data_IF_087235501671
#
_entry.id   IF_087235501671
#
_cell.length_a   1.000
_cell.length_b   1.000
_cell.length_c   1.000
_cell.angle_alpha   90.00
_cell.angle_beta   90.00
_cell.angle_gamma   90.00
#
_symmetry.space_group_name_H-M   'P 1'
#
loop_
_entity.id
_entity.type
_entity.pdbx_description
1 polymer ?
#
# COMPACT_ATOMS: atom_id res chain seq x y z
N UNK A 1 8.16 8.97 16.58
CA UNK A 1 7.33 9.69 17.21
C UNK A 1 5.74 9.61 16.17
N UNK A 2 4.52 9.00 16.12
CA UNK A 2 3.92 9.17 15.66
C UNK A 2 3.14 10.52 15.37
N UNK A 3 2.94 11.19 14.30
CA UNK A 3 2.72 12.48 13.50
C UNK A 3 1.08 12.37 13.36
N UNK A 4 0.17 13.00 14.24
CA UNK A 4 -1.01 12.81 13.99
C UNK A 4 -1.46 13.63 12.43
N UNK A 5 -2.20 12.89 12.01
CA UNK A 5 -2.69 13.49 10.59
C UNK A 5 -3.12 14.96 10.66
N UNK A 6 -2.72 15.49 9.90
CA UNK A 6 -2.64 16.83 10.08
C UNK A 6 -4.60 16.92 9.46
N UNK A 7 -5.30 17.67 10.68
CA UNK A 7 -6.80 18.23 10.57
C UNK A 7 -6.76 19.68 11.00
N UNK A 8 -6.47 20.11 9.38
CA UNK A 8 -6.95 21.73 9.67
C UNK A 8 -8.52 22.02 9.60
N UNK A 9 -9.44 21.51 10.58
CA UNK A 9 -10.67 22.47 10.81
C UNK A 9 -11.63 22.28 9.87
N UNK A 10 -11.65 21.70 8.55
CA UNK A 10 -11.91 22.08 7.04
C UNK A 10 -12.50 19.71 6.93
N UNK A 11 -13.56 19.68 6.29
CA UNK A 11 -13.85 18.60 5.45
C UNK A 11 -12.40 18.15 4.75
N UNK A 12 -11.74 17.36 5.44
CA UNK A 12 -10.48 16.81 4.56
C UNK A 12 -11.17 15.23 4.17
N UNK A 13 -10.55 15.23 2.88
CA UNK A 13 -10.15 13.71 1.90
C UNK A 13 -9.80 13.04 1.84
N UNK A 14 -10.05 11.48 2.11
CA UNK A 14 -8.65 10.84 2.67
C UNK A 14 -8.88 9.65 1.25
N UNK A 15 -7.85 9.12 0.94
CA UNK A 15 -7.91 7.78 0.57
C UNK A 15 -7.86 6.68 1.70
N UNK A 16 -8.54 5.58 1.65
CA UNK A 16 -8.54 4.30 2.76
C UNK A 16 -8.05 3.42 1.73
N UNK A 17 -6.44 2.91 2.05
CA UNK A 17 -6.00 1.43 1.63
C UNK A 17 -6.21 0.28 3.05
N UNK A 18 -6.93 -0.66 2.36
CA UNK A 18 -7.42 -1.52 2.77
C UNK A 18 -6.58 -2.85 2.30
N UNK A 19 -5.44 -3.13 3.43
CA UNK A 19 -5.05 -4.66 2.69
C UNK A 19 -4.73 -5.70 3.99
N UNK A 20 -5.00 -6.79 3.37
CA UNK A 20 -5.00 -8.32 4.36
C UNK A 20 -4.34 -9.33 3.48
N UNK A 21 -3.19 -10.14 3.43
CA UNK A 21 -3.02 -11.36 3.35
C UNK A 21 -4.19 -12.31 2.38
N UNK A 22 -3.88 -13.34 1.42
CA UNK A 22 -4.43 -13.55 0.99
C UNK A 22 -6.02 -12.82 0.14
N UNK A 23 -5.98 -11.72 0.35
CA UNK A 23 -6.61 -11.33 -0.74
C UNK A 23 -5.87 -9.46 -0.95
N UNK A 24 -7.05 -8.89 -2.20
CA UNK A 24 -6.76 -7.81 -3.35
C UNK A 24 -6.62 -7.16 -2.31
N UNK A 25 -5.73 -5.63 -2.72
CA UNK A 25 -5.90 -4.60 -2.25
C UNK A 25 -7.16 -4.05 -2.69
N UNK A 26 -7.62 -3.09 -1.54
CA UNK A 26 -8.38 -2.37 -1.92
C UNK A 26 -8.62 -0.83 -1.97
N UNK A 27 -9.23 -0.02 -2.31
CA UNK A 27 -8.76 1.41 -2.31
C UNK A 27 -10.08 2.18 -1.95
N UNK A 28 -10.55 2.71 -1.24
CA UNK A 28 -11.71 3.81 -0.70
C UNK A 28 -11.41 5.06 -1.12
N UNK A 29 -11.82 5.86 -2.32
CA UNK A 29 -11.60 7.12 -2.60
C UNK A 29 -12.36 8.30 -1.58
N UNK A 30 -11.87 9.40 -1.43
CA UNK A 30 -12.29 10.64 -1.28
C UNK A 30 -13.23 10.59 -0.22
N UNK A 31 -13.02 9.62 0.74
CA UNK A 31 -13.58 9.45 2.28
C UNK A 31 -13.68 10.56 3.09
N UNK A 32 -15.02 11.12 3.84
CA UNK A 32 -14.95 12.40 4.22
C UNK A 32 -14.51 12.44 5.90
N UNK A 33 -13.59 13.39 6.15
CA UNK A 33 -12.87 13.14 7.52
C UNK A 33 -13.68 14.28 8.05
N UNK A 34 -14.17 14.99 9.00
CA UNK A 34 -14.55 16.26 9.72
C UNK A 34 -14.29 15.43 11.64
N UNK A 35 -14.07 16.68 11.76
CA UNK A 35 -13.76 16.55 13.46
C UNK A 35 -14.60 16.27 14.13
N UNK A 36 -14.29 15.20 15.41
CA UNK A 36 -15.66 14.43 16.11
C UNK A 36 -16.81 13.89 15.39
N UNK A 37 -16.69 13.49 14.29
CA UNK A 37 -17.77 12.68 13.33
C UNK A 37 -16.90 11.74 13.19
N UNK A 38 -18.03 10.13 12.83
CA UNK A 38 -17.11 9.28 12.06
C UNK A 38 -17.87 8.80 11.34
N UNK A 39 -17.20 8.91 9.93
CA UNK A 39 -17.46 8.82 8.47
C UNK A 39 -17.54 6.78 8.36
N UNK A 40 -18.76 6.51 8.38
CA UNK A 40 -18.51 4.74 7.79
C UNK A 40 -18.39 4.29 6.21
N UNK A 41 -17.46 2.94 6.34
CA UNK A 41 -17.02 2.90 5.56
C UNK A 41 -17.15 1.42 5.38
N UNK A 42 -17.94 1.10 6.21
CA UNK A 42 -18.64 -0.83 5.75
C UNK A 42 -19.49 -0.75 7.38
N UNK A 43 -20.17 -1.61 7.18
CA UNK A 43 -21.09 -2.50 8.33
C UNK A 43 -20.97 -3.92 8.42
N UNK A 44 -21.82 -4.54 9.48
CA UNK A 44 -22.50 -5.61 9.63
C UNK A 44 -23.14 -6.12 8.73
N UNK A 45 -23.86 -5.72 8.03
CA UNK A 45 -25.00 -5.97 6.77
C UNK A 45 -24.21 -6.01 5.73
N UNK A 46 -23.35 -5.01 5.85
CA UNK A 46 -22.39 -4.90 4.29
C UNK A 46 -20.99 -4.66 4.45
N UNK A 47 -20.32 -5.70 4.62
CA UNK A 47 -19.07 -5.50 5.17
C UNK A 47 -18.45 -5.26 3.27
N UNK A 48 -17.20 -5.64 3.90
CA UNK A 48 -16.69 -5.28 2.56
C UNK A 48 -15.80 -6.61 2.25
N UNK A 49 -15.61 -6.50 0.90
CA UNK A 49 -15.55 -7.65 0.65
C UNK A 49 -14.86 -7.85 -0.73
N UNK A 50 -13.43 -8.05 -0.42
CA UNK A 50 -12.24 -8.26 -1.58
C UNK A 50 -12.05 -9.59 -2.21
N UNK A 51 -12.00 -9.74 -3.35
CA UNK A 51 -11.44 -11.32 -3.69
C UNK A 51 -10.31 -11.68 -3.29
N UNK A 52 -10.03 -13.03 -3.21
CA UNK A 52 -8.80 -13.57 -2.58
C UNK A 52 -7.60 -13.31 -3.74
N UNK A 53 -6.82 -13.37 -3.17
CA UNK A 53 -5.47 -12.49 -4.23
C UNK A 53 -4.50 -14.22 -3.55
N UNK A 54 -2.97 -14.59 -4.22
CA UNK A 54 -1.81 -15.06 -4.36
C UNK A 54 -1.41 -14.15 -3.63
N UNK A 55 -0.64 -14.44 -2.53
CA UNK A 55 0.69 -13.35 -1.89
C UNK A 55 1.44 -14.00 -3.01
N UNK A 56 2.71 -12.89 -3.35
CA UNK A 56 4.08 -13.16 -3.69
C UNK A 56 4.77 -12.18 -2.85
N UNK A 57 6.25 -12.85 -2.55
CA UNK A 57 7.33 -12.02 -1.82
C UNK A 57 7.93 -11.59 -2.67
N UNK A 58 8.32 -10.03 -1.98
CA UNK A 58 9.91 -9.36 -3.11
C UNK A 58 10.51 -9.59 -1.71
N UNK A 59 12.38 -10.00 -2.17
CA UNK A 59 12.85 -9.75 -0.89
C UNK A 59 14.27 -8.87 -1.78
N UNK A 60 15.22 -8.56 -0.62
CA UNK A 60 16.32 -7.18 -1.06
C UNK A 60 16.99 -7.34 -0.11
N UNK A 61 18.19 -6.32 -0.11
CA UNK A 61 18.79 -6.02 0.64
C UNK A 61 19.69 -4.73 0.34
N UNK A 62 19.25 -3.47 1.62
CA UNK A 62 19.46 -2.16 1.44
C UNK A 62 21.30 -2.03 1.50
N UNK A 63 22.33 -1.32 1.60
CA UNK A 63 23.64 -1.52 1.50
C UNK A 63 23.86 0.28 1.30
N UNK A 64 25.00 0.73 1.99
CA UNK A 64 25.30 0.35 3.23
C UNK A 64 23.96 -0.18 4.43
N UNK A 65 24.55 -0.67 5.49
CA UNK A 65 22.86 -1.30 6.50
C UNK A 65 22.92 0.16 7.31
N UNK A 66 23.73 0.63 7.21
CA UNK A 66 23.64 1.68 7.91
C UNK A 66 22.60 2.95 7.56
N UNK A 67 22.38 2.69 6.50
CA UNK A 67 20.92 3.66 6.11
C UNK A 67 19.57 3.32 6.29
N UNK A 68 19.86 2.17 6.84
CA UNK A 68 18.10 2.08 7.92
C UNK A 68 16.77 2.11 6.95
N UNK A 69 16.74 2.05 6.15
CA UNK A 69 16.20 2.24 5.14
C UNK A 69 14.52 2.13 5.42
N UNK A 70 13.39 2.84 5.14
CA UNK A 70 12.06 2.09 5.15
C UNK A 70 11.58 1.92 4.05
N UNK A 71 11.19 0.73 3.58
CA UNK A 71 10.94 0.06 2.39
C UNK A 71 9.27 0.16 1.95
N UNK A 72 9.13 0.37 1.26
CA UNK A 72 7.36 0.68 0.73
C UNK A 72 7.53 -0.30 -0.69
N UNK A 73 5.90 -0.41 -0.62
CA UNK A 73 5.59 -1.39 -1.99
C UNK A 73 4.50 0.04 -2.51
N UNK A 74 4.44 0.37 -3.96
CA UNK A 74 3.91 1.57 -4.20
C UNK A 74 2.84 0.50 -5.15
N UNK A 75 1.40 0.18 -5.10
CA UNK A 75 1.02 0.07 -6.32
C UNK A 75 0.33 1.19 -6.85
N UNK A 76 0.68 1.76 -8.28
CA UNK A 76 -0.17 3.08 -8.98
C UNK A 76 -1.52 2.14 -9.55
N UNK A 77 -2.50 2.71 -9.39
CA UNK A 77 -3.74 2.76 -10.27
C UNK A 77 -4.42 3.86 -10.54
N UNK A 78 -5.35 4.27 -11.85
CA UNK A 78 -5.89 5.67 -12.10
C UNK A 78 -4.77 6.66 -11.48
N UNK A 79 -3.44 7.02 -11.90
CA UNK A 79 -2.93 8.12 -11.92
C UNK A 79 -2.21 8.33 -10.50
N UNK A 80 -2.92 7.61 -9.25
CA UNK A 80 -2.24 7.53 -7.86
C UNK A 80 -1.42 6.38 -7.50
N UNK A 81 -0.58 6.40 -6.77
CA UNK A 81 0.47 5.66 -5.93
C UNK A 81 0.09 5.66 -4.61
N UNK A 82 -0.56 4.06 -4.36
CA UNK A 82 -0.76 3.45 -3.09
C UNK A 82 0.09 2.92 -2.26
N UNK A 83 0.49 3.10 -1.08
CA UNK A 83 1.29 1.93 -0.18
C UNK A 83 0.57 0.88 -0.01
N UNK A 84 0.82 -0.48 -0.40
CA UNK A 84 0.38 -1.32 0.51
C UNK A 84 1.08 -2.37 1.16
N UNK A 85 2.14 -2.33 1.47
CA UNK A 85 2.43 -2.65 2.55
C UNK A 85 4.06 -1.74 2.74
N UNK A 86 4.78 -1.97 3.97
CA UNK A 86 5.68 -1.31 4.46
C UNK A 86 6.69 -2.13 5.41
N UNK A 87 7.72 -1.97 5.27
CA UNK A 87 8.93 -2.78 6.46
C UNK A 87 10.14 -1.94 6.31
N UNK A 88 10.67 -2.55 8.00
CA UNK A 88 12.37 -1.68 7.53
C UNK A 88 12.65 -2.54 7.32
N UNK A 89 14.60 -2.30 6.75
CA UNK A 89 15.11 -3.02 6.71
C UNK A 89 15.70 -3.65 8.08
N UNK A 90 16.14 -5.08 8.10
CA UNK A 90 17.14 -5.55 9.22
C UNK A 90 18.18 -4.11 9.78
N UNK A 91 18.45 -3.72 10.84
CA UNK A 91 18.95 -3.21 11.28
C UNK A 91 21.05 -3.89 11.22
N UNK A 92 20.84 -5.35 11.00
CA UNK A 92 22.84 -5.94 10.84
C UNK A 92 22.46 -6.43 9.41
N UNK A 93 21.87 -6.60 8.74
CA UNK A 93 21.96 -7.04 6.94
C UNK A 93 22.05 -6.65 6.17
N UNK A 94 20.62 -5.29 6.14
CA UNK A 94 20.29 -4.39 5.57
C UNK A 94 19.06 -5.16 4.69
N UNK A 95 18.24 -6.32 4.97
CA UNK A 95 18.03 -7.73 4.37
C UNK A 95 16.00 -7.19 4.56
N UNK A 96 15.39 -7.30 3.64
CA UNK A 96 13.73 -6.71 3.72
C UNK A 96 13.49 -8.01 2.87
N UNK A 97 12.03 -8.09 3.34
CA UNK A 97 11.27 -8.86 2.85
C UNK A 97 9.84 -8.56 3.02
N UNK A 98 8.55 -8.10 1.55
CA UNK A 98 7.24 -7.50 1.63
C UNK A 98 6.34 -8.92 1.08
N UNK A 99 5.27 -9.20 1.39
CA UNK A 99 4.48 -9.74 0.69
C UNK A 99 2.69 -9.30 0.38
N UNK A 100 2.72 -9.07 -0.83
CA UNK A 100 2.28 -8.60 -1.73
C UNK A 100 1.18 -9.54 -2.89
N UNK A 101 -0.30 -9.18 -2.83
CA UNK A 101 -1.25 -9.82 -3.81
C UNK A 101 -0.69 -9.41 -5.13
N UNK A 102 -1.06 -10.46 -6.13
CA UNK A 102 -0.70 -10.88 -7.59
C UNK A 102 -2.14 -10.37 -8.42
N UNK A 103 -3.26 -10.13 -7.40
CA UNK A 103 -4.22 -9.44 -8.41
C UNK A 103 -4.33 -8.17 -8.75
N UNK A 104 -5.39 -7.34 -9.30
CA UNK A 104 -5.13 -5.99 -9.61
C UNK A 104 -5.76 -5.52 -8.31
N UNK A 105 -5.46 -4.37 -7.75
CA UNK A 105 -6.42 -3.48 -7.03
C UNK A 105 -7.71 -3.01 -7.63
N UNK A 106 -8.35 -3.13 -6.25
CA UNK A 106 -9.84 -2.33 -5.84
C UNK A 106 -9.89 -1.19 -5.89
N UNK A 107 -10.27 -0.45 -6.39
CA UNK A 107 -10.95 0.80 -6.57
C UNK A 107 -12.63 1.07 -6.05
N UNK A 108 -12.70 1.98 -5.42
CA UNK A 108 -14.09 2.38 -4.71
C UNK A 108 -13.84 4.28 -4.59
N UNK A 109 -15.41 4.46 -4.92
CA UNK A 109 -15.54 5.80 -4.31
C UNK A 109 -16.09 5.95 -3.15
N UNK A 110 -16.13 6.85 -1.94
CA UNK A 110 -16.90 6.46 -0.71
C UNK A 110 -18.01 7.12 -1.36
N UNK A 111 -19.40 6.47 -0.79
CA UNK A 111 -20.57 6.60 -0.91
C UNK A 111 -21.08 6.41 0.64
N UNK A 112 -22.23 7.23 1.02
CA UNK A 112 -23.12 7.64 2.04
C UNK A 112 -23.89 5.87 2.38
N UNK A 113 -24.05 5.28 1.17
CA UNK A 113 -25.03 3.82 0.69
C UNK A 113 -23.54 2.64 0.64
N UNK A 114 -24.45 1.85 1.69
CA UNK A 114 -23.18 0.72 1.97
C UNK A 114 -24.12 -0.60 1.06
N UNK A 115 -23.21 -1.51 0.14
CA UNK A 115 -21.85 -1.64 0.31
C UNK A 115 -21.04 -0.81 -0.54
N UNK A 116 -20.23 0.02 -0.45
CA UNK A 116 -19.09 0.72 -1.50
C UNK A 116 -18.86 -0.72 -2.54
N UNK A 117 -19.19 0.09 -4.07
CA UNK A 117 -18.97 -0.83 -4.86
C UNK A 117 -17.75 -0.60 -5.13
N UNK A 118 -16.59 -1.56 -5.38
CA UNK A 118 -15.14 -1.72 -6.29
C UNK A 118 -15.44 -2.45 -7.44
N UNK A 119 -14.29 -1.66 -8.50
CA UNK A 119 -13.88 -2.26 -9.36
C UNK A 119 -12.28 -2.25 -9.29
N UNK A 120 -12.18 -3.23 -10.47
CA UNK A 120 -10.51 -3.55 -10.48
C UNK A 120 -9.88 -3.26 -11.50
N UNK A 121 -9.08 -2.31 -11.27
CA UNK A 121 -7.95 -1.58 -11.35
C UNK A 121 -6.71 -2.96 -12.73
N UNK A 122 -7.38 -3.54 -13.62
CA UNK A 122 -6.87 -4.59 -14.02
C UNK A 122 -5.34 -4.26 -14.53
N UNK A 123 -5.04 -3.01 -15.07
CA UNK A 123 -3.50 -2.51 -15.23
C UNK A 123 -2.79 -2.69 -14.34
N UNK A 124 -3.01 -2.92 -12.90
CA UNK A 124 -2.07 -3.16 -12.00
C UNK A 124 -1.53 -3.74 -11.17
N UNK A 125 -2.46 -5.33 -11.76
CA UNK A 125 -1.91 -6.81 -11.16
C UNK A 125 -0.84 -6.89 -11.34
N UNK A 126 -0.39 -7.08 -9.67
CA UNK A 126 1.03 -8.05 -9.81
C UNK A 126 1.65 -6.92 -10.01
N UNK A 127 1.67 -5.28 -9.68
CA UNK A 127 2.98 -4.50 -10.64
C UNK A 127 2.49 -3.69 -9.38
N UNK A 128 4.02 -3.62 -8.73
CA UNK A 128 4.58 -2.66 -7.56
C UNK A 128 5.78 -2.07 -8.12
N UNK A 129 5.69 -0.42 -7.43
CA UNK A 129 7.07 0.30 -7.37
C UNK A 129 7.79 -0.11 -6.21
N UNK A 130 9.09 -0.71 -5.56
CA UNK A 130 9.73 -1.04 -4.15
C UNK A 130 10.28 0.27 -4.39
N UNK A 131 10.37 0.87 -3.09
CA UNK A 131 10.41 2.14 -2.78
C UNK A 131 11.53 1.91 -1.51
N UNK A 132 12.57 2.14 -1.33
CA UNK A 132 13.49 2.26 -0.46
C UNK A 132 13.97 3.80 0.13
N UNK A 133 13.65 4.55 1.21
CA UNK A 133 13.17 5.85 1.70
C UNK A 133 14.38 5.51 3.04
N UNK A 134 16.19 6.35 2.65
CA UNK A 134 16.72 6.14 3.61
C UNK A 134 16.63 7.39 4.76
N UNK A 135 17.55 6.87 5.90
CA UNK A 135 17.30 8.11 7.25
C UNK A 135 18.12 9.34 6.14
N UNK A 136 19.09 9.61 5.41
CA UNK A 136 19.16 10.20 4.41
C UNK A 136 19.97 9.99 3.02
N UNK A 137 19.47 10.86 1.95
CA UNK A 137 20.28 10.63 0.87
C UNK A 137 19.42 10.60 -0.48
N UNK A 138 17.86 10.58 0.41
CA UNK A 138 16.72 10.68 -0.86
C UNK A 138 16.24 9.03 -1.20
N UNK A 139 14.89 8.62 -1.43
CA UNK A 139 14.90 7.57 -1.96
C UNK A 139 15.29 6.86 -3.14
N UNK A 140 15.17 5.62 -3.57
CA UNK A 140 15.67 4.88 -4.66
C UNK A 140 14.13 3.71 -4.83
N UNK A 141 13.92 3.62 -6.04
CA UNK A 141 12.88 3.02 -6.23
C UNK A 141 13.51 1.60 -7.38
N UNK A 142 12.85 0.50 -7.81
CA UNK A 142 12.45 -0.33 -8.61
C UNK A 142 10.90 -1.13 -8.98
N UNK A 143 10.50 -1.28 -10.16
CA UNK A 143 9.37 -2.06 -10.38
C UNK A 143 9.65 -3.30 -9.90
N UNK A 144 9.15 -3.85 -9.75
CA UNK A 144 8.61 -5.54 -9.98
C UNK A 144 7.22 -5.66 -10.46
N UNK A 145 6.92 -7.31 -11.21
CA UNK A 145 5.90 -7.69 -11.92
C UNK A 145 5.86 -8.80 -10.52
N UNK A 146 4.54 -9.02 -10.45
CA UNK A 146 4.66 -10.19 -9.71
C UNK A 146 3.19 -11.14 -10.19
N UNK A 147 2.81 -10.79 -11.30
CA UNK A 147 1.73 -11.52 -11.47
C UNK A 147 2.52 -12.76 -12.21
N UNK A 148 3.21 -13.56 -11.59
CA UNK A 148 3.47 -15.09 -12.33
C UNK A 148 4.20 -15.17 -11.13
N UNK A 149 5.22 -14.80 -10.16
CA UNK A 149 6.13 -15.16 -9.08
C UNK A 149 7.06 -14.13 -8.34
N UNK A 150 6.94 -14.47 -6.99
CA UNK A 150 8.26 -13.30 -6.28
C UNK A 150 8.66 -12.70 -6.96
N UNK A 151 9.76 -11.89 -6.37
CA UNK A 151 10.68 -10.83 -6.98
C UNK A 151 11.65 -11.40 -5.81
N UNK A 152 12.97 -11.41 -6.08
CA UNK A 152 14.42 -11.44 -5.16
C UNK A 152 15.81 -10.78 -5.64
N UNK A 153 16.36 -10.27 -4.91
CA UNK A 153 17.78 -9.27 -5.24
C UNK A 153 17.13 -8.21 -5.53
N UNK A 154 15.89 -7.97 -5.17
CA UNK A 154 15.76 -6.27 -5.45
C UNK A 154 15.99 -5.53 -4.01
N UNK A 155 17.75 -5.21 -4.62
CA UNK A 155 18.68 -4.25 -3.88
C UNK A 155 18.67 -2.72 -4.10
N UNK A 156 18.91 -1.97 -2.93
CA UNK A 156 19.17 -1.08 -3.00
C UNK A 156 20.75 -0.73 -2.29
N UNK A 157 21.27 0.67 -3.37
CA UNK A 157 22.94 1.04 -2.87
C UNK A 157 22.73 2.37 -2.46
N UNK A 158 22.60 3.15 -1.74
CA UNK A 158 22.76 4.42 -1.18
C UNK A 158 24.07 5.35 -1.08
#
# INVERSE_FOLDING_TARGET
MLTPLPQTGASTRYDVVIVQNGFATGVIQSVPVSAGSTTVVSNSSAPISLPASTDQTVTGTVTPVTSNATIRALQAFNGTSFAVASVNTNGDSGAYALTLPSTPAYDGVYSATLPIAFAAAGSAAGKYTIEADPESGGAKSSQVDLSAAGATNVNFSF
#
